data_IF_754760369665
#
_entry.id   IF_754760369665
#
_cell.length_a   1.000
_cell.length_b   1.000
_cell.length_c   1.000
_cell.angle_alpha   90.00
_cell.angle_beta   90.00
_cell.angle_gamma   90.00
#
_symmetry.space_group_name_H-M   'P 1'
#
loop_
_entity.id
_entity.type
_entity.pdbx_description
1 polymer ?
#
# COMPACT_ATOMS: atom_id res chain seq x y z
N UNK A 1 31.13 -16.05 -16.22
CA UNK A 1 30.01 -16.30 -15.90
C UNK A 1 29.46 -15.61 -14.68
N UNK A 2 30.34 -16.01 -13.82
CA UNK A 2 30.13 -15.28 -12.37
C UNK A 2 29.81 -13.83 -12.77
N UNK A 3 30.60 -12.64 -13.36
CA UNK A 3 29.76 -11.39 -13.94
C UNK A 3 28.61 -11.26 -14.39
N UNK A 4 28.57 -12.10 -15.12
CA UNK A 4 27.42 -12.21 -15.83
C UNK A 4 25.94 -12.06 -15.06
N UNK A 5 26.20 -13.28 -14.10
CA UNK A 5 24.96 -13.44 -13.04
C UNK A 5 25.24 -12.03 -12.32
N UNK A 6 26.39 -11.91 -11.39
CA UNK A 6 26.18 -10.00 -10.80
C UNK A 6 25.44 -9.07 -11.81
N UNK A 7 26.09 -8.85 -12.90
CA UNK A 7 25.00 -7.68 -13.90
C UNK A 7 23.63 -8.22 -13.72
N UNK A 8 23.13 -9.57 -14.15
CA UNK A 8 21.70 -9.90 -14.20
C UNK A 8 21.01 -10.00 -12.56
N UNK A 9 21.86 -10.23 -11.66
CA UNK A 9 20.85 -10.14 -10.39
C UNK A 9 21.09 -8.65 -10.60
N UNK A 10 22.07 -7.77 -10.52
CA UNK A 10 21.83 -6.18 -10.72
C UNK A 10 20.87 -5.51 -11.38
N UNK A 11 20.61 -5.97 -12.66
CA UNK A 11 19.50 -5.57 -13.95
C UNK A 11 18.51 -5.95 -12.85
N UNK A 12 18.07 -7.35 -12.40
CA UNK A 12 16.91 -7.72 -11.58
C UNK A 12 16.76 -6.54 -10.53
N UNK A 13 17.65 -6.22 -9.86
CA UNK A 13 17.19 -5.27 -8.35
C UNK A 13 17.53 -3.97 -9.21
N UNK A 14 17.96 -3.30 -10.32
CA UNK A 14 17.70 -1.63 -11.33
C UNK A 14 16.47 -1.77 -11.46
N UNK A 15 15.90 -2.92 -12.05
CA UNK A 15 14.66 -2.91 -12.82
C UNK A 15 14.02 -2.62 -11.54
N UNK A 16 13.16 -1.57 -11.82
CA UNK A 16 12.49 -1.51 -10.61
C UNK A 16 11.08 -2.21 -10.96
N UNK A 17 10.53 -3.19 -10.04
CA UNK A 17 9.77 -3.88 -9.96
C UNK A 17 8.46 -3.34 -10.61
N UNK A 18 8.08 -3.14 -11.54
CA UNK A 18 6.92 -2.38 -12.42
C UNK A 18 6.03 -3.07 -11.09
N UNK A 19 5.99 -1.97 -10.14
CA UNK A 19 4.28 -1.94 -9.82
C UNK A 19 4.19 -0.75 -10.97
N UNK A 20 3.58 -1.13 -12.03
CA UNK A 20 2.71 0.00 -12.81
C UNK A 20 1.61 0.79 -11.61
N UNK A 21 2.14 1.95 -11.39
CA UNK A 21 1.60 2.90 -11.09
C UNK A 21 1.47 3.31 -12.49
N UNK A 22 0.16 3.04 -13.01
CA UNK A 22 -0.64 3.66 -14.35
C UNK A 22 0.26 4.88 -14.05
N UNK A 23 1.43 5.45 -15.10
CA UNK A 23 1.16 6.75 -15.49
C UNK A 23 -0.19 7.00 -16.41
N UNK A 24 -1.06 7.44 -15.67
CA UNK A 24 -2.47 8.28 -16.54
C UNK A 24 -1.84 9.03 -16.85
N UNK A 25 -1.25 9.31 -17.91
CA UNK A 25 -1.23 10.55 -19.02
C UNK A 25 -2.62 11.06 -18.32
N UNK A 26 -1.99 12.10 -17.70
CA UNK A 26 -3.37 13.49 -17.71
C UNK A 26 -4.13 14.05 -19.41
N UNK A 27 -5.18 12.95 -19.53
CA UNK A 27 -5.85 13.01 -20.18
C UNK A 27 -7.17 13.11 -19.51
N UNK A 28 -7.63 14.96 -19.84
CA UNK A 28 -8.61 15.14 -19.37
C UNK A 28 -10.13 14.55 -18.29
N UNK A 29 -10.21 13.87 -17.36
CA UNK A 29 -10.55 12.92 -16.56
C UNK A 29 -12.07 13.59 -16.98
N UNK A 30 -12.65 12.47 -17.99
CA UNK A 30 -14.09 12.15 -17.72
C UNK A 30 -13.95 11.82 -16.09
N UNK A 31 -15.53 11.95 -15.64
CA UNK A 31 -15.81 11.46 -14.09
C UNK A 31 -16.15 10.14 -14.85
N UNK A 32 -14.90 9.23 -14.43
CA UNK A 32 -14.97 8.00 -14.47
C UNK A 32 -15.79 7.59 -12.91
N UNK A 33 -17.09 6.71 -13.50
CA UNK A 33 -17.92 6.28 -12.08
C UNK A 33 -16.63 5.79 -11.14
N UNK A 34 -16.61 6.45 -10.35
CA UNK A 34 -16.10 5.49 -9.13
C UNK A 34 -16.25 4.24 -8.15
N UNK A 35 -15.77 3.41 -9.15
CA UNK A 35 -15.97 1.66 -8.31
C UNK A 35 -16.16 2.42 -6.71
N UNK A 36 -17.14 2.27 -6.58
CA UNK A 36 -17.80 2.34 -4.54
C UNK A 36 -16.53 0.93 -4.32
N UNK A 37 -15.07 1.69 -4.00
CA UNK A 37 -14.64 1.03 -3.04
C UNK A 37 -14.79 0.95 -1.36
N UNK A 38 -15.24 0.12 -1.07
CA UNK A 38 -16.21 -0.67 0.14
C UNK A 38 -14.88 0.15 1.21
N UNK A 39 -15.04 1.32 1.57
CA UNK A 39 -14.16 1.85 3.28
C UNK A 39 -14.59 1.52 4.15
N UNK A 40 -13.96 0.80 4.99
CA UNK A 40 -13.93 0.15 6.34
C UNK A 40 -13.96 1.56 7.23
N UNK A 41 -13.21 2.67 7.18
CA UNK A 41 -13.58 3.66 8.15
C UNK A 41 -15.52 4.37 8.26
N UNK A 42 -15.69 4.01 6.84
CA UNK A 42 -16.83 4.62 6.20
C UNK A 42 -17.80 3.63 6.99
N UNK A 43 -17.73 2.24 7.07
CA UNK A 43 -18.41 1.36 7.29
C UNK A 43 -18.66 1.45 8.77
N UNK A 44 -17.38 1.36 9.67
CA UNK A 44 -17.44 1.41 11.11
C UNK A 44 -18.17 2.66 11.76
N UNK A 45 -17.76 3.82 10.64
CA UNK A 45 -17.97 5.21 11.31
C UNK A 45 -20.06 5.30 11.03
N UNK A 46 -20.61 4.50 10.18
CA UNK A 46 -22.10 4.12 9.64
C UNK A 46 -23.11 3.15 10.71
N UNK A 47 -22.16 2.39 11.24
CA UNK A 47 -22.70 1.19 12.14
C UNK A 47 -22.60 1.73 13.70
N UNK A 48 -21.80 3.10 14.04
CA UNK A 48 -21.44 3.59 15.24
C UNK A 48 -22.33 4.51 15.32
N UNK A 49 -22.32 5.07 14.47
CA UNK A 49 -23.80 6.40 13.84
C UNK A 49 -25.05 5.02 14.74
N UNK A 50 -25.50 4.26 13.62
CA UNK A 50 -26.58 3.60 13.96
C UNK A 50 -26.92 2.95 15.25
N UNK A 51 -25.57 2.63 16.17
CA UNK A 51 -25.84 2.39 17.45
C UNK A 51 -25.96 3.72 18.63
N UNK A 52 -25.68 4.03 18.20
CA UNK A 52 -25.93 5.84 18.94
C UNK A 52 -27.23 6.13 18.61
N UNK A 53 -28.04 6.07 17.56
CA UNK A 53 -29.24 6.31 17.27
C UNK A 53 -30.51 5.07 17.72
N UNK A 54 -29.69 4.34 18.56
CA UNK A 54 -30.55 2.86 19.15
C UNK A 54 -30.60 1.97 18.48
N UNK A 55 -30.13 1.82 17.17
CA UNK A 55 -30.31 0.51 16.27
C UNK A 55 -29.45 -0.83 17.36
N UNK A 56 -29.78 -2.15 17.30
CA UNK A 56 -29.24 -3.09 17.78
C UNK A 56 -28.35 -3.47 16.77
N UNK A 57 -27.08 -4.06 17.48
CA UNK A 57 -25.79 -4.66 16.51
C UNK A 57 -25.84 -5.17 15.24
N UNK A 58 -27.06 -6.03 15.82
CA UNK A 58 -27.55 -6.97 14.03
C UNK A 58 -27.81 -5.88 13.55
N UNK A 59 -29.37 -5.28 13.34
CA UNK A 59 -29.26 -4.01 12.51
C UNK A 59 -28.32 -3.39 12.22
N UNK A 60 -27.79 -3.22 12.63
CA UNK A 60 -26.63 -1.69 12.93
C UNK A 60 -25.43 -2.16 11.13
N UNK A 61 -25.06 -3.48 11.61
CA UNK A 61 -24.44 -4.33 10.58
C UNK A 61 -25.31 -4.91 9.41
N UNK A 62 -26.26 -5.57 9.58
CA UNK A 62 -27.31 -5.76 8.24
C UNK A 62 -27.39 -4.34 7.32
N UNK A 63 -27.90 -3.39 7.91
CA UNK A 63 -28.22 -2.32 7.17
C UNK A 63 -26.96 -1.55 6.67
N UNK A 64 -25.71 -1.36 7.31
CA UNK A 64 -24.54 -0.87 6.79
C UNK A 64 -23.91 -1.93 5.81
N UNK A 65 -23.48 -3.40 5.63
CA UNK A 65 -23.09 -4.25 5.30
C UNK A 65 -24.02 -4.19 3.78
N UNK A 66 -25.38 -4.18 3.94
CA UNK A 66 -26.53 -4.27 2.67
C UNK A 66 -26.22 -2.77 2.19
N UNK A 67 -25.81 -1.58 2.62
CA UNK A 67 -25.51 -0.47 1.68
C UNK A 67 -24.16 -0.44 1.30
N UNK A 68 -23.51 -1.37 1.56
CA UNK A 68 -22.00 -1.52 1.51
C UNK A 68 -22.20 -2.34 -0.28
N UNK A 69 -23.10 -2.71 -0.07
CA UNK A 69 -23.13 -4.08 -1.33
C UNK A 69 -22.27 -5.31 -0.80
N UNK A 70 -22.50 -5.35 0.12
CA UNK A 70 -21.36 -6.96 1.10
C UNK A 70 -22.83 -7.65 1.34
N UNK A 71 -22.17 -8.66 1.00
CA UNK A 71 -23.44 -10.07 1.02
C UNK A 71 -23.67 -10.59 2.70
N UNK A 72 -24.62 -10.33 2.64
CA UNK A 72 -25.22 -10.40 4.55
C UNK A 72 -25.75 -12.04 4.63
N UNK A 73 -24.86 -12.47 5.71
CA UNK A 73 -25.49 -14.13 6.44
C UNK A 73 -26.44 -13.61 7.45
N UNK A 74 -27.21 -14.30 7.17
CA UNK A 74 -28.41 -14.98 8.41
C UNK A 74 -27.33 -16.02 8.92
N UNK A 75 -27.51 -16.06 10.55
CA UNK A 75 -27.23 -15.30 11.74
C UNK A 75 -26.47 -13.73 11.48
N UNK A 76 -26.51 -12.57 11.68
CA UNK A 76 -25.56 -11.59 10.76
C UNK A 76 -24.40 -11.24 11.88
N UNK A 77 -24.55 -11.94 13.21
CA UNK A 77 -23.43 -11.49 14.43
C UNK A 77 -23.01 -13.30 14.83
N UNK A 78 -21.81 -13.63 14.60
CA UNK A 78 -21.37 -14.91 15.20
C UNK A 78 -21.20 -14.80 16.63
N UNK A 79 -21.06 -15.84 17.01
CA UNK A 79 -21.30 -15.89 18.89
C UNK A 79 -20.31 -14.92 19.77
N UNK A 80 -19.09 -14.32 19.07
CA UNK A 80 -18.53 -13.34 19.46
C UNK A 80 -19.13 -12.06 19.36
N UNK A 81 -20.16 -11.78 18.86
CA UNK A 81 -20.11 -10.47 18.02
C UNK A 81 -20.25 -9.81 17.54
N UNK A 82 -19.36 -10.84 16.52
CA UNK A 82 -18.37 -10.12 15.25
C UNK A 82 -19.23 -10.52 13.57
N UNK A 83 -19.56 -9.62 12.82
CA UNK A 83 -20.22 -10.11 11.73
C UNK A 83 -19.83 -11.03 10.78
N UNK A 84 -19.89 -11.85 10.47
CA UNK A 84 -19.61 -13.18 9.85
C UNK A 84 -19.14 -12.83 8.56
N UNK A 85 -19.66 -11.91 7.35
CA UNK A 85 -18.99 -10.91 6.38
C UNK A 85 -17.78 -10.62 6.91
N UNK A 86 -17.29 -10.21 8.12
CA UNK A 86 -15.86 -9.44 8.30
C UNK A 86 -14.98 -10.71 8.69
N UNK A 87 -15.44 -12.21 9.44
CA UNK A 87 -14.72 -12.94 9.09
C UNK A 87 -14.64 -13.55 8.27
N UNK A 88 -15.83 -13.67 7.35
CA UNK A 88 -15.27 -13.88 6.06
C UNK A 88 -13.94 -13.19 5.01
N UNK A 89 -13.77 -12.07 5.36
CA UNK A 89 -13.19 -11.16 4.62
C UNK A 89 -11.48 -11.13 4.99
N UNK A 90 -11.70 -11.82 6.31
CA UNK A 90 -10.35 -11.90 7.31
C UNK A 90 -9.55 -13.04 6.59
N UNK A 91 -10.42 -14.26 6.15
CA UNK A 91 -9.86 -15.42 5.96
C UNK A 91 -9.86 -15.62 4.33
N UNK A 92 -10.38 -14.52 3.76
CA UNK A 92 -10.44 -14.47 1.97
C UNK A 92 -8.86 -14.78 1.56
N UNK A 93 -8.59 -15.37 0.46
CA UNK A 93 -7.32 -15.36 -0.30
C UNK A 93 -7.16 -13.80 -1.35
N UNK A 94 -5.92 -13.64 -1.39
CA UNK A 94 -5.60 -12.19 -2.43
C UNK A 94 -6.23 -12.39 -3.45
N UNK A 95 -6.55 -13.29 -3.50
CA UNK A 95 -7.41 -13.41 -5.46
C UNK A 95 -9.18 -12.78 -5.31
N UNK A 96 -9.50 -13.56 -3.92
CA UNK A 96 -10.99 -12.87 -4.07
C UNK A 96 -11.40 -11.64 -3.81
N UNK A 97 -10.15 -10.82 -2.17
CA UNK A 97 -10.20 -10.18 -2.15
C UNK A 97 -9.93 -8.91 -3.16
N UNK A 98 -9.28 -8.88 -4.61
CA UNK A 98 -9.35 -8.37 -5.57
C UNK A 98 -10.27 -8.35 -6.38
N UNK A 99 -11.18 -10.01 -6.32
CA UNK A 99 -12.15 -9.87 -6.90
C UNK A 99 -13.72 -9.14 -6.42
N UNK A 100 -13.76 -9.00 -4.89
CA UNK A 100 -14.44 -8.59 -4.39
C UNK A 100 -14.42 -6.87 -4.21
N UNK A 101 -13.09 -6.37 -4.83
CA UNK A 101 -12.92 -5.35 -4.59
C UNK A 101 -12.55 -4.77 -3.48
N UNK A 102 -12.30 -5.28 -2.11
CA UNK A 102 -11.50 -4.74 -0.95
C UNK A 102 -10.32 -4.20 -1.30
N UNK A 103 -10.32 -2.81 -0.71
CA UNK A 103 -9.15 -2.06 -0.62
C UNK A 103 -7.69 -2.96 0.47
N UNK A 104 -6.72 -2.78 -0.34
CA UNK A 104 -5.22 -3.36 0.82
C UNK A 104 -5.40 -2.74 2.14
N UNK A 105 -5.74 -1.25 2.33
CA UNK A 105 -6.44 -0.82 3.18
C UNK A 105 -7.41 -0.82 4.42
N UNK A 106 -8.21 -1.42 3.78
CA UNK A 106 -9.36 -2.31 4.55
C UNK A 106 -8.98 -3.55 5.34
N UNK A 107 -8.08 -4.31 4.31
CA UNK A 107 -7.62 -5.67 5.03
C UNK A 107 -6.77 -5.45 6.60
N UNK A 108 -5.69 -4.41 6.41
CA UNK A 108 -5.26 -3.92 7.74
C UNK A 108 -6.31 -3.68 8.67
N UNK A 109 -7.11 -2.86 8.91
CA UNK A 109 -8.32 -2.33 9.62
C UNK A 109 -9.24 -3.44 10.03
N UNK A 110 -9.49 -4.56 9.40
CA UNK A 110 -10.34 -5.69 9.61
C UNK A 110 -10.31 -6.36 11.11
N UNK A 111 -8.83 -6.49 11.72
CA UNK A 111 -8.61 -6.70 12.42
C UNK A 111 -8.43 -6.37 14.11
N UNK A 112 -8.71 -5.02 14.04
CA UNK A 112 -8.57 -4.19 14.72
C UNK A 112 -9.99 -3.58 15.12
N UNK A 113 -10.82 -3.92 13.99
CA UNK A 113 -12.76 -3.47 14.23
C UNK A 113 -13.45 -5.30 15.08
N UNK A 114 -12.78 -6.07 14.30
CA UNK A 114 -12.87 -7.37 14.93
C UNK A 114 -12.42 -7.50 16.03
N UNK A 115 -11.48 -7.56 16.77
CA UNK A 115 -10.73 -6.72 17.80
C UNK A 115 -11.93 -6.07 19.24
N UNK A 116 -12.31 -5.12 18.32
CA UNK A 116 -13.38 -3.79 18.83
C UNK A 116 -14.47 -4.72 19.20
N UNK A 117 -14.94 -5.43 18.17
CA UNK A 117 -16.13 -6.27 18.29
C UNK A 117 -16.47 -7.16 19.46
N UNK A 118 -15.39 -7.83 19.45
CA UNK A 118 -15.35 -8.77 20.47
C UNK A 118 -15.13 -8.16 21.96
N UNK A 119 -14.18 -7.19 22.29
CA UNK A 119 -13.99 -6.66 23.48
C UNK A 119 -15.73 -6.13 23.81
N UNK A 120 -16.12 -5.43 23.09
CA UNK A 120 -16.92 -4.52 23.70
C UNK A 120 -18.21 -5.59 24.09
N UNK A 121 -19.09 -6.88 22.87
CA UNK A 121 -19.79 -8.31 22.92
C UNK A 121 -19.15 -8.44 24.57
N UNK A 122 -17.59 -9.14 24.70
CA UNK A 122 -17.65 -9.71 25.86
C UNK A 122 -17.67 -8.99 27.49
N UNK A 123 -17.25 -7.88 27.45
CA UNK A 123 -17.65 -7.06 28.17
C UNK A 123 -18.43 -5.75 28.05
N UNK A 124 -19.74 -6.10 27.27
CA UNK A 124 -20.98 -4.71 27.31
C UNK A 124 -20.19 -3.42 27.18
N UNK A 125 -18.89 -3.35 27.23
CA UNK A 125 -18.46 -1.80 26.53
C UNK A 125 -19.52 -1.05 25.59
N UNK A 126 -19.71 0.32 25.52
CA UNK A 126 -20.25 0.76 24.53
C UNK A 126 -19.78 0.63 23.15
N UNK A 127 -20.41 -0.33 22.80
CA UNK A 127 -19.77 -0.47 21.23
C UNK A 127 -19.94 0.77 19.98
N UNK A 128 -20.87 1.18 20.63
CA UNK A 128 -21.08 2.65 19.44
C UNK A 128 -19.85 4.12 19.85
N UNK A 129 -19.13 4.06 21.12
CA UNK A 129 -17.92 4.69 21.53
C UNK A 129 -16.65 3.95 21.05
N UNK A 130 -16.55 2.91 21.18
CA UNK A 130 -15.19 2.41 20.87
C UNK A 130 -15.43 2.25 19.10
N UNK A 131 -16.40 1.53 18.45
CA UNK A 131 -16.42 2.00 16.71
C UNK A 131 -16.03 3.19 16.40
N UNK A 132 -16.36 4.01 16.74
CA UNK A 132 -16.46 5.38 16.73
C UNK A 132 -14.88 6.08 16.78
N UNK A 133 -13.72 5.24 18.09
CA UNK A 133 -12.76 5.76 18.62
C UNK A 133 -11.97 4.98 17.16
N UNK A 134 -12.35 3.85 16.77
CA UNK A 134 -11.70 2.85 15.76
C UNK A 134 -12.05 3.27 14.75
N UNK A 135 -12.79 4.33 14.27
CA UNK A 135 -13.26 4.81 12.90
C UNK A 135 -12.10 6.17 12.91
N UNK A 136 -12.10 6.61 13.79
CA UNK A 136 -11.49 7.89 14.22
C UNK A 136 -9.97 7.50 13.78
N UNK A 137 -9.24 6.78 14.22
CA UNK A 137 -8.15 6.02 14.18
C UNK A 137 -7.35 5.35 12.82
N UNK A 138 -8.48 4.87 12.08
CA UNK A 138 -8.33 4.24 11.03
C UNK A 138 -8.28 5.75 9.72
N UNK A 139 -9.39 6.58 9.87
CA UNK A 139 -9.04 8.01 9.67
C UNK A 139 -7.92 8.53 9.82
N UNK A 140 -7.30 8.72 10.96
CA UNK A 140 -6.02 9.13 11.04
C UNK A 140 -4.87 8.79 10.40
N UNK A 141 -5.16 7.57 10.75
CA UNK A 141 -4.16 6.43 9.68
C UNK A 141 -3.83 6.85 8.73
N UNK A 142 -5.00 6.34 7.76
CA UNK A 142 -4.96 7.11 6.26
C UNK A 142 -4.84 8.38 5.63
N UNK A 143 -5.27 9.41 6.36
CA UNK A 143 -4.65 10.58 6.48
C UNK A 143 -2.72 10.49 6.33
N UNK A 144 -2.14 10.20 7.23
CA UNK A 144 -0.80 9.98 7.85
C UNK A 144 -0.39 9.53 6.73
N UNK A 145 -1.05 8.44 6.39
CA UNK A 145 -0.42 7.36 5.41
C UNK A 145 -0.51 8.58 3.62
N UNK A 146 -1.74 9.09 3.44
CA UNK A 146 -1.46 10.00 2.38
C UNK A 146 -0.91 11.33 2.36
N UNK A 147 -0.34 11.85 3.84
CA UNK A 147 0.37 12.84 3.54
C UNK A 147 1.66 12.83 3.59
N UNK A 148 2.09 11.30 4.21
CA UNK A 148 3.80 10.90 3.78
C UNK A 148 3.78 10.04 2.51
N UNK A 149 2.50 10.22 1.25
CA UNK A 149 2.86 10.19 0.09
C UNK A 149 2.62 11.32 -0.50
N UNK A 150 2.29 12.11 -0.46
CA UNK A 150 2.45 13.81 -0.62
C UNK A 150 3.89 14.06 -0.55
N UNK A 151 4.69 14.29 1.05
CA UNK A 151 5.79 14.53 1.59
C UNK A 151 6.79 13.86 0.83
N UNK A 152 6.67 12.55 0.07
CA UNK A 152 7.54 12.14 -0.44
C UNK A 152 7.51 11.94 -1.64
N UNK A 153 6.23 12.74 -2.64
CA UNK A 153 6.34 12.73 -3.85
C UNK A 153 7.56 14.00 -4.03
N UNK A 154 8.28 14.72 -3.73
CA UNK A 154 9.35 15.77 -4.14
C UNK A 154 10.48 14.84 -4.43
N UNK A 155 10.68 14.02 -3.06
CA UNK A 155 12.15 13.53 -2.75
C UNK A 155 12.18 12.47 -3.70
N UNK A 156 11.33 11.62 -3.88
CA UNK A 156 11.09 10.39 -5.07
C UNK A 156 11.26 11.25 -6.74
N UNK A 157 10.86 11.93 -6.52
CA UNK A 157 10.91 12.11 -7.97
C UNK A 157 11.67 12.73 -8.45
N UNK A 158 12.54 13.79 -7.28
CA UNK A 158 14.39 13.65 -7.86
C UNK A 158 14.80 12.72 -7.65
N UNK A 159 15.25 11.81 -6.86
CA UNK A 159 16.03 10.13 -6.65
C UNK A 159 15.37 9.89 -7.88
N UNK A 160 14.59 9.70 -8.81
CA UNK A 160 13.98 9.24 -9.87
C UNK A 160 14.81 9.13 -10.82
N UNK A 161 15.01 10.99 -10.87
CA UNK A 161 15.86 11.66 -11.94
C UNK A 161 17.75 11.25 -12.03
N UNK A 162 18.00 11.43 -10.91
CA UNK A 162 19.22 11.67 -10.96
C UNK A 162 19.82 9.87 -10.72
N UNK A 163 18.30 8.97 -10.44
CA UNK A 163 18.55 7.23 -11.00
C UNK A 163 18.85 7.12 -12.35
N UNK A 164 18.41 7.92 -13.22
CA UNK A 164 18.36 7.89 -14.58
C UNK A 164 19.46 8.48 -15.28
N UNK A 165 19.93 9.25 -14.65
CA UNK A 165 21.30 10.25 -15.49
C UNK A 165 22.91 9.23 -15.74
N UNK A 166 22.67 7.73 -15.03
CA UNK A 166 23.98 6.79 -15.66
C UNK A 166 23.95 6.12 -16.85
N UNK A 167 22.35 6.21 -17.67
CA UNK A 167 21.72 5.79 -18.48
C UNK A 167 21.73 6.72 -19.56
N UNK A 168 21.60 7.98 -19.29
CA UNK A 168 21.69 9.31 -19.93
C UNK A 168 22.76 9.45 -20.86
N UNK A 169 24.18 9.25 -19.82
CA UNK A 169 25.41 9.65 -19.98
C UNK A 169 25.83 8.52 -20.89
N UNK A 170 25.64 7.27 -20.44
CA UNK A 170 25.76 6.04 -21.21
C UNK A 170 25.39 6.37 -22.37
N UNK A 171 24.34 6.75 -23.21
CA UNK A 171 23.90 7.03 -24.16
C UNK A 171 24.14 8.16 -24.90
N UNK A 172 24.68 9.46 -24.17
CA UNK A 172 25.40 10.19 -24.43
C UNK A 172 27.09 9.77 -25.19
N UNK A 173 27.67 9.41 -24.63
CA UNK A 173 29.05 8.39 -24.84
C UNK A 173 28.96 7.78 -26.44
N UNK A 174 27.74 6.97 -26.42
CA UNK A 174 27.75 6.13 -27.76
C UNK A 174 27.45 7.11 -28.76
N UNK A 175 26.15 7.93 -28.39
CA UNK A 175 26.02 8.69 -29.63
C UNK A 175 27.06 9.39 -29.82
N UNK A 176 28.23 10.07 -29.42
CA UNK A 176 29.60 10.26 -29.27
C UNK A 176 30.51 9.11 -30.00
N UNK A 177 30.26 8.34 -30.30
CA UNK A 177 31.00 6.99 -30.77
C UNK A 177 31.81 6.48 -30.42
N UNK A 178 31.62 6.59 -28.90
CA UNK A 178 32.29 5.84 -27.77
C UNK A 178 32.14 4.21 -27.82
N UNK A 179 32.50 3.48 -27.16
CA UNK A 179 32.60 1.92 -27.03
C UNK A 179 32.38 1.90 -25.78
N UNK A 180 31.76 2.38 -24.60
CA UNK A 180 31.56 2.13 -23.11
C UNK A 180 31.51 0.88 -22.59
N UNK A 181 30.69 0.41 -23.32
CA UNK A 181 30.32 -1.43 -23.11
C UNK A 181 31.30 -2.27 -23.01
N UNK A 182 32.05 -1.92 -24.50
CA UNK A 182 33.47 -2.87 -24.49
C UNK A 182 34.42 -2.32 -23.30
N UNK A 183 34.66 -1.12 -23.43
CA UNK A 183 35.06 -0.41 -22.43
C UNK A 183 34.94 -0.93 -20.88
N UNK A 184 33.76 -0.71 -20.48
CA UNK A 184 33.11 -1.59 -18.75
C UNK A 184 33.27 -3.12 -18.83
N UNK A 185 32.90 -3.97 -19.95
CA UNK A 185 32.69 -5.31 -20.16
C UNK A 185 34.30 -6.06 -20.22
N UNK A 186 34.82 -5.47 -21.48
CA UNK A 186 36.49 -6.06 -21.18
C UNK A 186 37.51 -5.73 -20.60
N UNK A 187 37.95 -4.35 -19.96
CA UNK A 187 38.85 -3.91 -19.79
C UNK A 187 38.39 -3.92 -17.91
N UNK A 188 39.79 -4.37 -17.71
CA UNK A 188 39.81 -4.15 -16.09
C UNK A 188 39.88 -2.80 -15.32
N UNK A 189 40.08 -2.07 -15.84
CA UNK A 189 39.64 -0.50 -15.24
C UNK A 189 38.10 0.03 -15.46
N UNK A 190 37.66 -0.27 -16.67
CA UNK A 190 36.07 -0.60 -16.79
C UNK A 190 35.43 -1.69 -15.57
N UNK A 191 36.29 -2.63 -15.29
CA UNK A 191 34.91 -3.47 -14.60
C UNK A 191 35.57 -2.98 -12.98
N UNK A 192 36.79 -2.32 -12.73
CA UNK A 192 36.28 -1.71 -11.44
C UNK A 192 35.39 -0.60 -11.21
N UNK A 193 35.49 0.27 -12.48
CA UNK A 193 34.25 1.40 -12.51
C UNK A 193 33.11 0.94 -12.49
N UNK A 194 32.77 -0.12 -13.43
CA UNK A 194 31.46 -0.86 -13.15
C UNK A 194 30.82 -1.44 -11.89
N UNK A 195 32.04 -2.00 -10.77
CA UNK A 195 31.18 -2.61 -9.64
C UNK A 195 31.86 -1.53 -8.90
N UNK A 196 32.21 -0.15 -8.84
CA UNK A 196 31.98 1.13 -8.21
C UNK A 196 30.63 2.09 -8.23
N UNK A 197 30.74 1.61 -9.42
CA UNK A 197 29.27 2.67 -9.95
C UNK A 197 27.84 1.56 -9.39
N UNK A 198 27.90 0.08 -9.51
CA UNK A 198 26.66 -0.41 -9.01
C UNK A 198 26.90 -0.65 -7.15
N UNK A 199 27.94 -0.42 -6.75
CA UNK A 199 27.98 -0.34 -4.73
C UNK A 199 27.53 1.06 -4.81
N UNK A 200 27.64 2.50 -5.47
CA UNK A 200 27.07 3.17 -4.73
C UNK A 200 25.53 3.27 -5.55
N UNK A 201 25.18 2.89 -5.97
CA UNK A 201 23.86 2.86 -6.37
C UNK A 201 22.68 2.04 -4.92
N UNK A 202 23.79 0.72 -5.02
CA UNK A 202 23.07 0.09 -3.85
C UNK A 202 22.96 0.52 -2.74
N UNK A 203 23.92 1.60 -2.04
CA UNK A 203 24.25 2.28 -1.11
C UNK A 203 23.05 3.24 -0.84
N UNK A 204 23.07 4.02 -2.42
CA UNK A 204 22.18 5.13 -2.23
C UNK A 204 20.42 4.34 -1.80
N UNK A 205 20.64 3.26 -2.55
CA UNK A 205 19.10 2.75 -2.44
C UNK A 205 18.63 2.09 -1.18
N UNK A 206 19.66 1.76 -0.72
CA UNK A 206 19.92 0.87 0.98
C UNK A 206 19.58 2.38 1.57
N UNK A 207 20.25 3.43 1.44
CA UNK A 207 19.94 4.58 2.25
C UNK A 207 18.88 5.48 1.97
N UNK A 208 18.60 5.29 0.84
CA UNK A 208 16.93 5.87 0.78
C UNK A 208 15.87 5.18 1.39
N UNK A 209 16.18 3.75 1.24
CA UNK A 209 14.98 2.38 1.90
C UNK A 209 15.17 2.39 3.10
N UNK A 210 16.13 2.90 3.76
CA UNK A 210 16.48 2.75 5.26
C UNK A 210 15.84 4.52 5.62
N UNK A 211 16.01 5.77 5.08
CA UNK A 211 15.40 6.58 6.02
C UNK A 211 14.21 7.00 5.37
N UNK A 212 13.51 6.11 4.60
CA UNK A 212 11.65 5.78 4.15
C UNK A 212 11.68 4.88 5.69
N UNK A 213 12.04 4.04 6.11
CA UNK A 213 11.58 2.77 6.91
C UNK A 213 11.96 4.07 8.14
N UNK A 214 13.05 4.69 8.54
CA UNK A 214 12.95 5.39 9.96
C UNK A 214 12.00 6.59 10.38
N UNK A 215 11.42 6.84 9.20
CA UNK A 215 10.45 7.45 8.76
C UNK A 215 9.43 7.18 8.63
N UNK A 216 8.79 6.15 9.45
CA UNK A 216 7.72 4.94 9.80
C UNK A 216 7.93 4.39 11.29
N UNK A 217 9.01 4.23 11.71
CA UNK A 217 8.87 3.92 13.26
C UNK A 217 9.16 5.64 14.36
N UNK A 218 9.21 6.95 13.83
CA UNK A 218 9.32 7.83 14.53
C UNK A 218 7.63 8.08 14.88
N UNK A 219 6.72 7.51 14.49
CA UNK A 219 5.08 8.00 14.39
C UNK A 219 4.48 6.65 15.29
N UNK A 220 5.04 5.86 15.75
CA UNK A 220 4.48 4.86 16.85
C UNK A 220 5.37 5.54 18.45
#
# INVERSE_FOLDING_TARGET
>A
MIWLLVIAAIGYLTVPRRNVTRRRRQRKRRPRRERRTVDMGAIVTEVATRLRSGSSPERAWEQTLANAGLDVSQPVLDESGVPFTLRRIEHMGWLERRRAGVDEVVVHTIPATVAVCVMSYRTGAPMAEVLEACAAGITESGEAASAREVALAGPRSSARMLAGLPAIGLLLGIGLGADPLGFLLTTTPGRIALAAGLAFEAAGMVWTSQMVARARVEEE
#
